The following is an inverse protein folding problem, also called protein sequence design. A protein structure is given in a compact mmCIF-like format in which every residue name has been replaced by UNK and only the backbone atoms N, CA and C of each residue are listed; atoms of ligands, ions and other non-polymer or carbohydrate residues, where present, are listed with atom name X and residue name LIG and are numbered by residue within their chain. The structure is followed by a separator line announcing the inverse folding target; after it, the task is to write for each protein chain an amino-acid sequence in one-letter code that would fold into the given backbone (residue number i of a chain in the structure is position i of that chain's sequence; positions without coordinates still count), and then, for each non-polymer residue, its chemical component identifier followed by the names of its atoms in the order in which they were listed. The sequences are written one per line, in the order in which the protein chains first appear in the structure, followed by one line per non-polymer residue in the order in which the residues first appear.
data_IF_899075157658
#
_entry.id   IF_899075157658
#
_cell.length_a   1.000
_cell.length_b   1.000
_cell.length_c   1.000
_cell.angle_alpha   90.00
_cell.angle_beta   90.00
_cell.angle_gamma   90.00
#
_symmetry.space_group_name_H-M   'P 1'
#
loop_
_entity.id
_entity.type
_entity.pdbx_description
1 polymer ?
#
# COMPACT_ATOMS: atom_id res chain seq x y z
N UNK A 1 -20.28 -6.04 14.68
CA UNK A 1 -19.30 -7.06 15.23
C UNK A 1 -18.56 -7.35 13.73
N UNK A 2 -17.54 -8.49 13.62
CA UNK A 2 -17.12 -8.67 12.32
C UNK A 2 -17.83 -9.83 12.14
N UNK A 3 -18.10 -10.81 12.75
CA UNK A 3 -18.71 -11.81 12.39
C UNK A 3 -20.09 -11.72 11.65
N UNK A 4 -21.22 -10.22 11.75
CA UNK A 4 -22.15 -10.17 11.46
C UNK A 4 -21.60 -9.73 9.57
N UNK A 5 -20.35 -9.50 9.16
CA UNK A 5 -19.79 -9.13 7.85
C UNK A 5 -19.44 -9.90 7.35
N UNK A 6 -19.02 -11.07 8.02
CA UNK A 6 -18.44 -11.78 7.54
C UNK A 6 -19.39 -13.39 6.78
N UNK A 7 -20.65 -13.13 7.85
CA UNK A 7 -21.43 -14.46 7.64
C UNK A 7 -22.76 -14.07 6.91
N UNK A 8 -22.86 -12.71 6.96
CA UNK A 8 -24.19 -12.19 5.61
C UNK A 8 -23.44 -12.56 4.02
N UNK A 9 -24.93 -12.76 3.98
CA UNK A 9 -25.26 -12.92 2.37
C UNK A 9 -25.32 -11.57 1.90
N UNK A 10 -24.10 -10.93 0.97
CA UNK A 10 -24.53 -9.55 0.06
C UNK A 10 -25.01 -10.39 -1.30
N UNK A 11 -25.81 -9.00 -1.85
CA UNK A 11 -26.03 -9.13 -2.76
C UNK A 11 -25.55 -8.51 -4.05
N UNK A 12 -24.42 -8.77 -4.18
CA UNK A 12 -22.94 -7.99 -4.97
C UNK A 12 -21.76 -7.84 -4.63
N UNK A 13 -21.06 -7.27 -5.01
CA UNK A 13 -20.17 -6.56 -3.97
C UNK A 13 -20.10 -5.67 -2.43
N UNK A 14 -19.38 -5.65 -2.07
CA UNK A 14 -19.47 -5.02 -0.88
C UNK A 14 -18.18 -4.68 -0.13
N UNK A 15 -17.98 -3.51 0.29
CA UNK A 15 -16.85 -2.81 0.43
C UNK A 15 -16.48 -2.97 2.19
N UNK A 16 -15.74 -3.17 3.29
CA UNK A 16 -15.28 -3.48 4.04
C UNK A 16 -14.23 -2.19 4.41
N UNK A 17 -14.55 -0.98 5.35
CA UNK A 17 -13.17 -0.04 6.02
C UNK A 17 -13.15 -0.26 7.29
N UNK A 18 -12.31 -0.59 7.57
CA UNK A 18 -11.23 0.05 8.77
C UNK A 18 -10.25 0.33 9.22
N UNK A 19 -9.89 0.82 10.36
CA UNK A 19 -8.50 1.67 10.26
C UNK A 19 -7.85 0.52 11.17
N UNK A 20 -6.06 0.92 11.09
CA UNK A 20 -5.38 -0.01 11.84
C UNK A 20 -6.01 -0.95 12.52
N UNK A 21 -5.68 -2.06 13.11
CA UNK A 21 -6.13 -2.60 14.19
C UNK A 21 -7.24 -3.60 14.47
N UNK A 22 -7.84 -3.23 13.28
CA UNK A 22 -9.55 -3.62 13.21
C UNK A 22 -9.81 -4.93 13.03
N UNK A 23 -8.80 -5.52 12.40
CA UNK A 23 -9.51 -7.27 12.20
C UNK A 23 -9.60 -7.21 10.92
N UNK A 24 -9.60 -6.28 9.57
CA UNK A 24 -9.70 -6.63 8.33
C UNK A 24 -9.50 -8.17 7.19
N UNK A 25 -7.90 -7.75 7.71
CA UNK A 25 -8.00 -9.20 6.65
C UNK A 25 -7.97 -10.79 7.64
N UNK A 26 -8.32 -10.42 8.86
CA UNK A 26 -9.03 -11.76 9.69
C UNK A 26 -10.23 -11.35 9.71
N UNK A 27 -11.12 -10.82 8.92
CA UNK A 27 -12.50 -10.76 8.78
C UNK A 27 -12.74 -10.84 7.21
N UNK A 28 -11.08 -11.07 6.48
CA UNK A 28 -11.77 -11.74 4.94
C UNK A 28 -11.27 -12.76 5.17
N UNK A 29 -9.96 -13.34 5.93
CA UNK A 29 -10.01 -15.10 5.93
C UNK A 29 -10.92 -15.83 6.60
N UNK A 30 -11.51 -15.41 7.77
CA UNK A 30 -12.93 -15.88 7.73
C UNK A 30 -14.17 -15.78 6.56
N UNK A 31 -14.39 -14.78 6.01
CA UNK A 31 -15.09 -14.74 4.86
C UNK A 31 -14.62 -16.08 4.07
N UNK A 32 -13.74 -16.34 3.36
CA UNK A 32 -12.89 -17.00 2.43
C UNK A 32 -13.77 -18.58 3.21
N UNK A 33 -12.96 -18.65 4.43
CA UNK A 33 -13.39 -19.79 5.10
C UNK A 33 -14.99 -20.43 4.81
N UNK A 34 -16.21 -19.37 5.45
CA UNK A 34 -17.42 -18.92 5.87
C UNK A 34 -17.76 -19.39 3.72
N UNK A 35 -17.35 -19.07 2.88
CA UNK A 35 -17.85 -19.16 1.95
C UNK A 35 -17.77 -20.38 0.89
N UNK A 36 -16.66 -20.73 1.66
CA UNK A 36 -16.24 -22.13 1.06
C UNK A 36 -17.33 -23.15 1.73
N UNK A 37 -17.70 -23.35 2.92
CA UNK A 37 -18.31 -24.02 3.98
C UNK A 37 -19.43 -24.13 3.45
N UNK A 38 -20.80 -22.71 3.63
CA UNK A 38 -21.72 -22.16 3.85
C UNK A 38 -22.06 -22.07 2.12
N UNK A 39 -22.15 -21.45 1.18
CA UNK A 39 -22.16 -20.89 0.02
C UNK A 39 -22.28 -21.69 -0.88
N UNK A 40 -20.67 -21.95 -1.00
CA UNK A 40 -19.91 -22.22 -2.48
C UNK A 40 -19.59 -23.95 -2.30
N UNK A 41 -20.86 -25.06 -2.34
CA UNK A 41 -20.06 -26.14 -1.51
C UNK A 41 -19.56 -26.70 -2.80
N UNK A 42 -19.94 -26.48 -3.45
CA UNK A 42 -19.64 -27.30 -4.87
C UNK A 42 -18.05 -27.76 -4.72
N UNK A 43 -17.40 -28.61 -4.73
CA UNK A 43 -15.78 -29.26 -4.78
C UNK A 43 -15.06 -28.57 -5.85
N UNK A 44 -16.12 -28.41 -6.90
CA UNK A 44 -15.32 -27.46 -8.62
C UNK A 44 -15.62 -26.29 -8.28
N UNK A 45 -15.99 -25.59 -7.30
CA UNK A 45 -16.10 -24.03 -7.17
C UNK A 45 -15.09 -23.79 -6.31
N UNK A 46 -14.46 -22.01 -6.91
CA UNK A 46 -13.40 -21.89 -6.14
C UNK A 46 -13.17 -19.87 -5.67
N UNK A 47 -12.52 -19.70 -4.99
CA UNK A 47 -12.78 -18.32 -4.16
C UNK A 47 -11.15 -18.13 -4.64
N UNK A 48 -10.83 -16.88 -5.57
CA UNK A 48 -9.65 -16.15 -5.59
C UNK A 48 -9.34 -15.37 -4.24
N UNK A 49 -8.30 -15.56 -3.33
CA UNK A 49 -8.10 -14.71 -2.54
C UNK A 49 -6.93 -13.76 -2.63
N UNK A 50 -7.26 -12.39 -2.93
CA UNK A 50 -6.29 -11.48 -3.25
C UNK A 50 -5.24 -10.49 -2.95
N UNK A 51 -4.45 -10.14 -2.80
CA UNK A 51 -3.61 -8.95 -2.11
C UNK A 51 -2.69 -8.03 -2.91
N UNK A 52 -2.38 -7.01 -1.90
CA UNK A 52 -1.73 -5.93 -3.09
C UNK A 52 -0.22 -6.50 -2.91
N UNK A 53 0.29 -7.37 -2.16
CA UNK A 53 1.94 -7.58 -1.76
C UNK A 53 2.05 -8.95 -1.56
N UNK A 54 3.31 -9.70 -1.75
CA UNK A 54 3.74 -10.93 -2.07
C UNK A 54 3.76 -11.87 -0.38
N UNK A 55 4.45 -10.59 1.07
CA UNK A 55 4.15 -11.33 1.86
C UNK A 55 2.64 -11.72 2.90
N UNK A 56 2.21 -10.47 2.27
CA UNK A 56 0.77 -10.61 2.87
C UNK A 56 -0.19 -11.84 2.28
N UNK A 57 0.56 -11.97 1.12
CA UNK A 57 -0.14 -13.20 0.48
C UNK A 57 -0.04 -14.45 1.01
N UNK A 58 1.34 -14.58 1.27
CA UNK A 58 2.06 -15.67 2.36
C UNK A 58 1.31 -15.83 3.83
N UNK A 59 1.45 -14.84 4.14
CA UNK A 59 0.86 -15.14 5.69
C UNK A 59 -1.04 -15.24 5.63
N UNK A 60 -1.88 -14.83 4.44
CA UNK A 60 -2.87 -14.86 4.62
C UNK A 60 -2.71 -16.77 3.97
N UNK A 61 -2.09 -17.22 3.43
CA UNK A 61 -1.75 -18.99 3.04
C UNK A 61 -1.79 -19.52 4.59
N UNK A 62 -0.94 -19.17 5.26
CA UNK A 62 -0.99 -19.38 6.30
C UNK A 62 -1.66 -19.28 7.39
N UNK A 63 -2.47 -18.70 7.66
CA UNK A 63 -3.58 -18.55 8.24
C UNK A 63 -4.56 -18.92 8.19
N UNK A 64 -5.24 -18.85 6.93
CA UNK A 64 -6.04 -19.93 6.26
C UNK A 64 -5.65 -21.82 6.54
N UNK A 65 -4.65 -21.90 6.58
CA UNK A 65 -4.40 -23.44 6.65
C UNK A 65 -4.43 -23.75 7.97
N UNK A 66 -4.51 -23.08 9.26
CA UNK A 66 -4.76 -23.25 10.28
C UNK A 66 -5.80 -23.55 10.68
N UNK A 67 -6.95 -22.63 9.78
CA UNK A 67 -8.39 -22.93 10.47
C UNK A 67 -9.44 -23.39 9.70
N UNK A 68 -8.96 -23.76 8.29
CA UNK A 68 -9.77 -24.55 7.20
C UNK A 68 -9.05 -26.06 6.39
N UNK A 69 -10.01 -27.09 6.19
CA UNK A 69 -9.19 -28.43 6.15
C UNK A 69 -8.62 -28.06 4.77
N UNK A 70 -7.42 -29.27 4.33
CA UNK A 70 -6.97 -29.39 3.30
C UNK A 70 -7.42 -29.76 2.07
N UNK A 71 -9.49 -29.83 1.81
CA UNK A 71 -10.22 -29.78 1.00
C UNK A 71 -10.86 -28.57 1.09
N UNK A 72 -11.03 -27.56 2.11
CA UNK A 72 -11.22 -26.08 1.61
C UNK A 72 -9.90 -25.17 1.18
N UNK A 73 -8.86 -26.10 1.90
CA UNK A 73 -7.81 -24.85 1.08
C UNK A 73 -7.62 -25.28 -0.61
N UNK A 74 -7.67 -26.49 -0.79
CA UNK A 74 -7.81 -26.81 -2.24
C UNK A 74 -9.01 -25.71 -3.60
N UNK A 75 -9.64 -25.15 -2.56
CA UNK A 75 -10.76 -24.68 -3.65
C UNK A 75 -10.67 -22.96 -3.21
N UNK A 76 -9.70 -22.59 -2.20
CA UNK A 76 -8.98 -20.90 -1.73
C UNK A 76 -7.90 -21.03 -2.50
N UNK A 77 -7.67 -20.11 -3.79
CA UNK A 77 -6.43 -19.79 -4.24
C UNK A 77 -6.04 -18.46 -3.71
N UNK A 78 -4.66 -18.48 -3.15
CA UNK A 78 -3.83 -17.14 -2.11
C UNK A 78 -3.22 -16.73 -3.42
N UNK A 79 -2.94 -15.54 -3.65
CA UNK A 79 -2.26 -15.43 -4.67
C UNK A 79 -2.13 -13.50 -4.52
N UNK A 80 -1.13 -12.87 -4.89
CA UNK A 80 -0.65 -11.61 -5.25
C UNK A 80 -1.29 -10.93 -6.53
N UNK A 81 -1.92 -10.06 -6.89
CA UNK A 81 -2.68 -9.91 -7.76
C UNK A 81 -1.24 -9.88 -9.28
N UNK A 82 -0.50 -9.24 -8.64
CA UNK A 82 0.91 -9.16 -10.11
C UNK A 82 0.95 -10.63 -10.46
N UNK A 83 1.16 -11.59 -9.20
CA UNK A 83 1.85 -12.61 -9.63
C UNK A 83 0.67 -13.42 -10.47
N UNK A 84 -0.74 -13.45 -9.81
CA UNK A 84 -1.53 -14.10 -10.90
C UNK A 84 -1.68 -13.26 -12.53
N UNK A 85 -1.56 -12.39 -12.37
CA UNK A 85 -1.53 -11.47 -14.17
C UNK A 85 0.07 -11.89 -14.67
N UNK A 86 1.22 -12.25 -14.25
CA UNK A 86 2.05 -12.44 -14.60
C UNK A 86 1.97 -14.43 -15.01
N UNK A 87 1.43 -14.69 -14.61
CA UNK A 87 1.32 -16.43 -14.46
C UNK A 87 0.26 -16.10 -16.21
N UNK A 88 -1.02 -15.55 -15.63
CA UNK A 88 -2.19 -15.67 -16.75
C UNK A 88 -1.26 -15.19 -18.07
N UNK A 89 -0.82 -14.43 -18.11
CA UNK A 89 -0.21 -13.59 -19.49
C UNK A 89 0.77 -14.74 -20.02
N UNK A 90 1.49 -14.98 -18.90
CA UNK A 90 2.74 -16.30 -19.79
C UNK A 90 2.11 -17.31 -20.14
N UNK A 91 0.79 -17.89 -19.20
CA UNK A 91 0.10 -19.03 -20.03
C UNK A 91 -0.25 -18.77 -21.22
N UNK A 92 -0.53 -17.80 -21.53
CA UNK A 92 -1.08 -17.09 -22.84
C UNK A 92 -0.50 -16.77 -23.66
N UNK A 93 1.12 -17.29 -23.80
CA UNK A 93 2.00 -16.57 -24.40
C UNK A 93 2.35 -14.84 -24.81
N UNK A 94 2.61 -14.45 -23.62
CA UNK A 94 2.63 -13.11 -23.27
C UNK A 94 4.31 -13.15 -23.64
N UNK A 95 4.68 -12.13 -24.43
CA UNK A 95 5.97 -12.34 -24.83
C UNK A 95 6.80 -11.05 -24.39
N UNK A 96 6.05 -10.25 -23.29
CA UNK A 96 6.77 -8.69 -22.58
C UNK A 96 7.17 -9.33 -20.92
N UNK A 97 8.17 -8.98 -20.91
CA UNK A 97 8.80 -8.96 -19.51
C UNK A 97 8.09 -8.18 -18.30
N UNK A 98 7.33 -8.00 -17.48
CA UNK A 98 6.64 -7.29 -16.97
C UNK A 98 7.42 -7.09 -15.60
N UNK A 99 8.03 -5.26 -15.85
CA UNK A 99 8.78 -4.39 -14.84
C UNK A 99 7.80 -3.42 -13.67
N UNK A 100 8.36 -3.76 -12.75
CA UNK A 100 8.43 -2.90 -11.45
C UNK A 100 8.63 -1.52 -11.19
N UNK A 101 10.23 -1.18 -12.12
CA UNK A 101 10.18 0.32 -12.17
C UNK A 101 12.20 0.39 -12.15
N UNK A 102 12.58 -0.80 -12.49
CA UNK A 102 14.14 -0.90 -12.49
C UNK A 102 14.31 -0.81 -13.66
N UNK A 103 14.00 -1.41 -14.34
CA UNK A 103 14.40 -1.11 -15.83
C UNK A 103 14.04 -0.29 -16.60
N UNK A 104 12.41 0.35 -16.84
CA UNK A 104 12.38 1.39 -16.77
C UNK A 104 12.88 2.81 -16.68
N UNK A 105 13.41 3.34 -16.07
CA UNK A 105 14.21 4.43 -15.53
C UNK A 105 14.90 4.90 -16.46
N UNK A 106 16.54 4.34 -17.34
CA UNK A 106 17.29 4.56 -18.13
C UNK A 106 16.20 5.14 -19.62
N UNK A 107 15.30 4.49 -19.73
CA UNK A 107 14.46 4.54 -20.95
C UNK A 107 13.25 5.90 -20.93
N UNK A 108 13.02 6.40 -19.97
CA UNK A 108 12.17 7.38 -19.28
C UNK A 108 13.42 8.97 -19.87
N UNK A 109 14.79 8.56 -19.19
CA UNK A 109 15.69 9.28 -19.51
C UNK A 109 16.16 9.18 -21.04
N UNK A 110 16.00 8.57 -21.98
CA UNK A 110 16.20 8.71 -23.30
C UNK A 110 14.79 9.40 -23.82
N UNK A 111 13.45 8.68 -23.40
CA UNK A 111 12.35 9.70 -24.15
C UNK A 111 12.74 10.69 -23.62
N UNK A 112 13.08 11.37 -22.69
CA UNK A 112 13.24 13.18 -22.79
C UNK A 112 14.12 13.50 -23.18
N UNK A 113 15.38 12.73 -24.04
CA UNK A 113 16.08 14.03 -24.69
C UNK A 113 14.99 14.06 -26.04
N UNK A 114 13.55 13.56 -26.44
CA UNK A 114 13.24 14.23 -27.44
C UNK A 114 12.00 15.67 -27.05
N UNK A 115 12.47 16.14 -25.45
CA UNK A 115 11.48 16.84 -25.34
C UNK A 115 11.85 18.18 -25.67
N UNK A 116 10.81 18.75 -26.60
CA UNK A 116 10.87 20.14 -27.23
C UNK A 116 11.40 21.62 -26.22
N UNK A 117 12.49 22.30 -26.68
CA UNK A 117 12.72 23.15 -25.94
C UNK A 117 12.32 24.02 -25.43
N UNK A 118 10.92 24.15 -25.53
CA UNK A 118 9.98 25.22 -25.07
C UNK A 118 9.20 24.60 -24.00
N UNK A 119 9.57 23.71 -23.58
CA UNK A 119 8.55 22.65 -22.53
C UNK A 119 9.92 22.61 -21.18
N UNK A 120 9.36 22.95 -19.82
CA UNK A 120 10.11 23.37 -18.97
C UNK A 120 9.49 22.49 -17.93
N UNK A 121 9.34 21.50 -18.29
CA UNK A 121 8.75 20.00 -17.37
C UNK A 121 9.79 19.29 -16.97
N UNK A 122 10.01 18.85 -15.74
CA UNK A 122 10.88 17.95 -14.87
C UNK A 122 10.45 16.60 -15.73
N UNK A 123 11.31 15.60 -15.03
CA UNK A 123 10.89 14.11 -15.25
C UNK A 123 9.79 13.80 -14.29
N UNK A 124 9.64 14.16 -13.16
CA UNK A 124 8.16 13.83 -12.45
C UNK A 124 7.32 14.69 -13.53
N UNK A 125 7.28 15.12 -13.47
CA UNK A 125 6.13 15.64 -14.92
C UNK A 125 5.44 14.70 -15.49
N UNK A 126 6.18 14.14 -16.26
CA UNK A 126 6.39 12.63 -17.21
C UNK A 126 5.60 11.86 -16.69
N UNK A 127 6.33 11.28 -15.43
CA UNK A 127 5.84 9.91 -14.97
C UNK A 127 4.78 9.84 -14.08
N UNK A 128 4.27 11.66 -13.47
CA UNK A 128 2.75 11.47 -12.73
C UNK A 128 1.91 11.64 -13.93
N UNK A 129 2.31 12.42 -14.85
CA UNK A 129 1.28 12.33 -16.37
C UNK A 129 1.05 10.95 -16.26
N UNK A 130 1.98 10.26 -17.13
CA UNK A 130 2.23 8.50 -17.30
C UNK A 130 0.83 7.88 -16.52
N UNK A 131 1.43 7.58 -15.10
CA UNK A 131 0.90 7.35 -13.98
C UNK A 131 -0.13 7.76 -14.08
N UNK A 132 -0.99 8.83 -14.03
CA UNK A 132 -2.53 9.39 -13.27
C UNK A 132 -3.69 9.61 -14.92
N UNK A 133 -2.93 9.87 -16.04
CA UNK A 133 -3.56 10.44 -16.75
C UNK A 133 -3.54 9.40 -18.34
N UNK A 134 -2.29 8.62 -18.15
CA UNK A 134 -2.21 7.77 -19.60
C UNK A 134 -2.63 6.56 -19.46
N UNK A 135 -2.26 6.07 -18.46
CA UNK A 135 -2.36 4.46 -17.61
C UNK A 135 -3.73 4.00 -17.22
N UNK A 136 -4.29 5.01 -15.98
CA UNK A 136 -5.55 4.85 -15.70
C UNK A 136 -6.55 4.90 -16.97
N UNK A 137 -6.15 5.53 -17.81
CA UNK A 137 -7.19 5.43 -18.87
C UNK A 137 -7.23 4.91 -20.16
N UNK A 138 -6.18 4.16 -20.19
CA UNK A 138 -5.65 3.27 -20.79
C UNK A 138 -5.73 4.16 -22.40
N UNK A 139 -4.82 5.35 -22.50
CA UNK A 139 -4.56 6.08 -23.84
C UNK A 139 -3.30 5.32 -24.57
N UNK A 140 -3.68 5.09 -25.64
CA UNK A 140 -2.63 4.60 -26.54
C UNK A 140 -2.07 5.15 -27.74
N UNK A 141 -2.57 6.57 -28.02
CA UNK A 141 -3.21 7.68 -29.33
C UNK A 141 -2.57 8.87 -28.70
N UNK A 142 -2.47 9.77 -29.38
CA UNK A 142 -2.33 11.43 -29.64
C UNK A 142 -3.46 11.97 -29.00
N UNK A 143 -4.15 10.96 -30.52
CA UNK A 143 -6.12 12.02 -30.14
C UNK A 143 -6.53 11.76 -28.88
N UNK A 144 -6.74 10.45 -28.05
CA UNK A 144 -7.09 9.74 -27.08
C UNK A 144 -6.65 10.95 -25.97
N UNK A 145 -5.09 11.05 -26.23
CA UNK A 145 -4.59 12.27 -24.95
C UNK A 145 -4.90 13.19 -25.25
N UNK A 146 -5.30 14.10 -26.56
CA UNK A 146 -5.96 15.49 -26.38
C UNK A 146 -7.25 15.15 -25.43
N UNK A 147 -8.01 14.50 -25.62
CA UNK A 147 -9.60 14.24 -24.78
C UNK A 147 -9.40 13.78 -23.25
N UNK A 148 -8.49 13.07 -22.62
CA UNK A 148 -8.01 12.94 -21.32
C UNK A 148 -8.39 13.75 -20.77
N UNK A 149 -8.94 13.21 -19.79
CA UNK A 149 -9.57 13.74 -18.65
C UNK A 149 -8.02 14.08 -17.83
N UNK A 150 -7.60 15.17 -17.27
CA UNK A 150 -7.01 15.82 -16.45
C UNK A 150 -7.00 16.35 -14.96
N UNK A 151 -8.21 16.03 -14.71
CA UNK A 151 -8.73 15.83 -13.04
C UNK A 151 -7.91 15.33 -12.12
N UNK A 152 -7.16 16.39 -10.74
CA UNK A 152 -6.09 15.83 -10.39
C UNK A 152 -4.93 16.26 -10.50
N UNK A 153 -4.68 16.87 -11.43
CA UNK A 153 -3.22 17.42 -12.29
C UNK A 153 -3.66 19.11 -12.27
N UNK A 154 -2.49 19.56 -11.21
CA UNK A 154 -2.02 20.93 -10.90
C UNK A 154 -1.74 21.84 -12.50
N UNK A 155 -1.18 21.36 -12.85
CA UNK A 155 -0.27 21.78 -14.49
C UNK A 155 -1.63 21.89 -15.91
N UNK A 156 -1.73 23.21 -16.07
CA UNK A 156 -2.62 22.94 -17.01
C UNK A 156 -2.02 22.80 -18.73
N UNK A 157 -2.22 22.50 -19.51
CA UNK A 157 -1.88 22.30 -21.06
C UNK A 157 -3.15 22.35 -21.83
N UNK A 158 -2.33 23.39 -22.46
CA UNK A 158 -2.98 23.59 -23.64
C UNK A 158 -3.16 22.62 -24.92
N UNK A 159 -3.29 22.35 -26.17
CA UNK A 159 -3.45 21.88 -27.13
C UNK A 159 -1.95 21.95 -27.81
N UNK A 160 -1.81 22.47 -27.69
CA UNK A 160 -0.24 22.22 -28.74
C UNK A 160 0.51 21.89 -27.58
N UNK A 161 0.86 21.92 -26.45
CA UNK A 161 1.86 21.75 -25.14
C UNK A 161 1.09 20.45 -24.86
N UNK A 162 0.16 19.77 -25.11
CA UNK A 162 -0.17 18.53 -25.02
C UNK A 162 0.28 17.34 -26.15
N UNK A 163 0.17 18.53 -27.05
CA UNK A 163 0.93 17.62 -28.57
C UNK A 163 2.27 16.91 -28.45
N UNK A 164 2.86 18.40 -27.94
CA UNK A 164 4.36 18.15 -27.40
C UNK A 164 5.08 17.35 -26.53
N UNK A 165 4.01 17.07 -25.50
CA UNK A 165 4.40 16.03 -24.12
C UNK A 165 3.61 14.78 -24.69
N UNK A 166 2.81 14.73 -25.54
CA UNK A 166 2.29 13.17 -26.31
C UNK A 166 3.70 13.03 -26.64
N UNK A 167 4.81 13.49 -27.40
CA UNK A 167 5.82 12.50 -28.25
C UNK A 167 6.69 12.25 -27.48
N UNK A 168 6.83 12.50 -26.37
CA UNK A 168 7.69 12.08 -25.32
C UNK A 168 7.19 10.68 -24.30
N UNK A 169 5.88 10.75 -24.65
CA UNK A 169 4.90 9.47 -23.98
C UNK A 169 5.05 8.39 -25.36
N UNK A 170 4.89 8.55 -26.38
CA UNK A 170 5.23 7.68 -27.66
C UNK A 170 6.23 6.91 -27.50
N UNK A 171 7.52 8.00 -27.60
CA UNK A 171 8.86 7.48 -27.80
C UNK A 171 8.82 6.79 -26.88
N UNK A 172 9.00 6.60 -25.16
CA UNK A 172 8.79 6.05 -23.82
C UNK A 172 8.16 4.97 -24.59
N UNK A 173 6.69 4.60 -24.96
CA UNK A 173 6.14 3.14 -25.39
C UNK A 173 6.93 2.33 -26.14
N UNK A 174 7.87 3.40 -27.24
CA UNK A 174 8.02 2.81 -28.64
C UNK A 174 9.58 1.63 -28.20
N UNK A 175 10.37 2.11 -26.36
CA UNK A 175 11.06 1.88 -25.93
C UNK A 175 10.73 0.77 -25.25
N UNK A 176 9.89 1.22 -24.46
CA UNK A 176 9.20 -0.09 -23.87
C UNK A 176 9.29 -1.38 -24.68
N UNK A 177 8.33 -1.06 -25.72
CA UNK A 177 7.97 -2.49 -26.97
C UNK A 177 9.43 -3.07 -27.37
N UNK A 178 10.52 -1.82 -27.58
CA UNK A 178 11.90 -2.29 -28.35
C UNK A 178 12.66 -3.35 -27.33
N UNK A 179 12.77 -3.04 -26.02
CA UNK A 179 12.95 -3.57 -24.89
C UNK A 179 12.36 -4.90 -24.36
N UNK A 180 10.99 -5.46 -25.26
CA UNK A 180 10.01 -6.22 -24.70
C UNK A 180 9.60 -5.90 -23.19
N UNK A 181 9.55 -5.09 -22.98
CA UNK A 181 8.99 -4.50 -21.32
C UNK A 181 7.74 -3.68 -21.23
N UNK A 182 7.09 -4.41 -20.33
CA UNK A 182 5.89 -3.49 -19.88
C UNK A 182 5.94 -3.32 -18.51
N UNK A 183 4.93 -2.24 -18.29
CA UNK A 183 4.50 -2.22 -16.63
C UNK A 183 3.76 -2.74 -16.38
N UNK A 184 3.72 -2.86 -14.81
CA UNK A 184 2.44 -3.66 -14.15
C UNK A 184 0.95 -3.05 -14.38
N UNK A 185 0.52 -1.81 -14.47
CA UNK A 185 -0.56 -1.15 -14.72
C UNK A 185 -1.00 -1.33 -16.45
N UNK A 186 -0.41 -1.81 -17.28
CA UNK A 186 -0.34 -2.03 -18.91
C UNK A 186 -0.27 -3.60 -18.70
N UNK A 187 -0.07 -4.65 -17.96
CA UNK A 187 -0.30 -6.06 -17.96
C UNK A 187 -1.35 -5.77 -17.57
N UNK A 188 -1.83 -5.54 -16.54
CA UNK A 188 -3.41 -5.42 -15.78
C UNK A 188 -4.04 -5.33 -16.61
N UNK A 189 -3.92 -4.18 -17.73
CA UNK A 189 -5.15 -3.97 -18.55
C UNK A 189 -4.66 -4.49 -19.77
N UNK A 190 -3.81 -5.67 -20.04
CA UNK A 190 -4.00 -6.35 -20.92
C UNK A 190 -4.46 -7.84 -20.63
N UNK A 191 -3.56 -8.32 -19.53
CA UNK A 191 -4.67 -9.39 -18.74
C UNK A 191 -6.56 -9.12 -19.03
N UNK A 192 -6.71 -8.00 -18.86
CA UNK A 192 -8.30 -7.58 -18.72
C UNK A 192 -8.75 -7.76 -20.14
N UNK A 193 -7.74 -7.31 -21.13
CA UNK A 193 -8.33 -7.23 -22.61
C UNK A 193 -7.99 -8.44 -22.95
N UNK A 194 -7.33 -9.64 -22.76
CA UNK A 194 -7.18 -10.84 -23.16
C UNK A 194 -8.61 -12.06 -23.14
N UNK A 195 -8.79 -11.80 -21.02
CA UNK A 195 -9.93 -12.03 -20.69
C UNK A 195 -11.02 -11.37 -21.65
N UNK A 196 -11.37 -10.50 -21.93
CA UNK A 196 -12.87 -10.16 -22.55
C UNK A 196 -12.64 -10.31 -24.36
N UNK A 197 -11.28 -11.10 -25.04
CA UNK A 197 -11.40 -11.42 -26.49
C UNK A 197 -11.60 -12.81 -26.35
N UNK A 198 -10.70 -13.35 -25.13
CA UNK A 198 -11.23 -15.20 -25.21
C UNK A 198 -12.48 -15.27 -24.75
N UNK A 199 -13.04 -14.27 -23.74
CA UNK A 199 -14.53 -14.84 -23.42
C UNK A 199 -13.59 -16.03 -22.42
N UNK A 200 -12.99 -16.09 -21.48
CA UNK A 200 -12.38 -17.49 -20.93
C UNK A 200 -13.39 -16.91 -19.68
N UNK A 201 -13.85 -18.08 -18.99
CA UNK A 201 -14.59 -17.96 -17.58
C UNK A 201 -13.61 -19.04 -16.93
N UNK A 202 -13.09 -18.02 -15.68
CA UNK A 202 -12.59 -18.77 -14.62
C UNK A 202 -13.14 -19.31 -13.43
N UNK A 203 -12.59 -19.92 -13.34
CA UNK A 203 -13.04 -20.93 -12.27
C UNK A 203 -13.92 -20.13 -10.96
N UNK A 204 -13.69 -18.77 -10.59
CA UNK A 204 -14.10 -18.29 -9.45
C UNK A 204 -15.45 -18.04 -9.25
N UNK A 205 -16.22 -18.43 -8.25
CA UNK A 205 -17.49 -17.47 -8.02
C UNK A 205 -17.10 -16.87 -6.50
N UNK A 206 -16.12 -16.60 -6.61
CA UNK A 206 -15.99 -14.97 -5.45
C UNK A 206 -14.43 -14.78 -5.31
N UNK A 207 -13.91 -13.64 -5.55
CA UNK A 207 -13.00 -12.67 -5.48
C UNK A 207 -12.88 -12.04 -3.69
N UNK A 208 -11.68 -12.32 -3.23
CA UNK A 208 -11.82 -11.08 -1.70
C UNK A 208 -9.99 -10.46 -2.35
N UNK A 209 -10.48 -9.61 -1.80
CA UNK A 209 -9.44 -8.33 -1.91
C UNK A 209 -9.83 -7.97 -0.83
N UNK A 210 -7.93 -7.89 0.08
CA UNK A 210 -7.60 -7.25 0.82
C UNK A 210 -6.20 -6.18 0.65
N UNK A 211 -6.37 -5.32 1.46
CA UNK A 211 -5.74 -3.76 0.97
C UNK A 211 -5.82 -2.91 0.23
N UNK A 212 -6.93 -3.23 -0.61
CA UNK A 212 -7.85 -2.89 -1.58
C UNK A 212 -6.91 -1.17 -1.84
N UNK A 213 -7.04 -0.51 -0.81
CA UNK A 213 -6.24 1.29 -0.92
C UNK A 213 -5.11 0.63 -1.41
N UNK A 214 -4.86 0.02 -1.66
CA UNK A 214 -3.20 0.27 -2.40
C UNK A 214 -3.07 -0.09 -4.09
N UNK A 215 -4.17 -0.77 -4.43
CA UNK A 215 -5.09 -1.22 -5.70
C UNK A 215 -5.37 0.09 -6.78
N UNK A 216 -4.54 0.08 -7.74
CA UNK A 216 -5.39 0.68 -8.92
C UNK A 216 -6.37 0.64 -9.67
N UNK A 217 -7.03 1.89 -10.60
CA UNK A 217 -7.86 1.26 -11.30
C UNK A 217 -7.94 0.23 -12.31
N UNK A 218 -6.73 0.02 -12.58
CA UNK A 218 -6.62 -1.13 -13.50
C UNK A 218 -6.76 -2.47 -13.12
N UNK A 219 -6.33 -2.57 -12.08
CA UNK A 219 -6.38 -3.85 -10.78
C UNK A 219 -7.81 -4.42 -10.74
N UNK A 220 -8.92 -3.23 -10.21
CA UNK A 220 -10.46 -2.88 -10.04
C UNK A 220 -10.96 -3.58 -11.67
N UNK A 221 -10.58 -2.67 -12.42
CA UNK A 221 -11.59 -3.48 -13.56
C UNK A 221 -10.75 -5.08 -14.05
N UNK A 222 -9.36 -5.20 -13.82
CA UNK A 222 -8.85 -6.40 -13.88
C UNK A 222 -10.07 -7.68 -13.44
N UNK A 223 -10.04 -7.09 -11.78
CA UNK A 223 -10.82 -7.96 -10.91
C UNK A 223 -12.35 -8.26 -11.38
N UNK A 224 -12.66 -7.12 -11.70
CA UNK A 224 -14.34 -7.19 -11.91
C UNK A 224 -14.57 -7.99 -13.59
N UNK A 225 -13.31 -8.34 -14.66
CA UNK A 225 -13.60 -9.33 -15.83
C UNK A 225 -13.33 -10.49 -15.14
N UNK A 226 -12.23 -10.52 -14.33
CA UNK A 226 -12.24 -12.13 -13.69
C UNK A 226 -13.47 -12.62 -13.45
N UNK A 227 -14.65 -11.69 -12.87
CA UNK A 227 -16.41 -12.20 -12.56
C UNK A 227 -17.14 -11.20 -13.07
N UNK A 228 -17.19 -11.16 -14.27
CA UNK A 228 -17.69 -10.03 -14.79
C UNK A 228 -19.45 -9.87 -14.37
N UNK A 229 -20.33 -10.35 -14.52
CA UNK A 229 -21.47 -10.40 -13.79
C UNK A 229 -21.61 -10.11 -12.37
N UNK A 230 -22.27 -9.34 -12.06
CA UNK A 230 -22.45 -9.08 -10.56
C UNK A 230 -23.50 -10.00 -9.82
N UNK A 231 -23.17 -10.80 -9.43
CA UNK A 231 -24.00 -11.98 -8.97
C UNK A 231 -23.71 -11.96 -6.39
N UNK A 232 -24.96 -12.68 -6.03
CA UNK A 232 -24.63 -12.50 -4.92
C UNK A 232 -23.26 -13.34 -4.33
N UNK A 233 -22.67 -12.62 -3.24
CA UNK A 233 -21.69 -13.02 -2.62
C UNK A 233 -20.03 -12.83 -3.62
N UNK A 234 -19.49 -12.07 -4.40
CA UNK A 234 -19.34 -12.42 -6.14
C UNK A 234 -18.09 -11.48 -5.31
N UNK A 235 -17.85 -9.94 -4.77
CA UNK A 235 -16.59 -9.56 -4.66
C UNK A 235 -16.53 -9.20 -2.70
N UNK A 236 -15.84 -9.43 -2.41
CA UNK A 236 -15.78 -8.85 -0.90
C UNK A 236 -14.31 -8.03 -0.93
N UNK A 237 -14.39 -6.76 -0.80
CA UNK A 237 -13.32 -5.79 -0.80
C UNK A 237 -12.99 -5.37 0.64
N UNK A 238 -11.61 -5.30 1.17
CA UNK A 238 -11.67 -4.84 2.45
C UNK A 238 -10.09 -3.80 2.33
N UNK A 239 -10.69 -2.90 3.05
CA UNK A 239 -8.94 -1.54 3.12
C UNK A 239 -9.27 -0.59 3.75
N UNK A 240 -8.39 -0.05 4.01
CA UNK A 240 -8.25 1.03 5.11
C UNK A 240 -7.58 2.11 4.55
N UNK A 241 -8.56 3.07 4.14
CA UNK A 241 -7.72 4.72 3.29
C UNK A 241 -7.05 4.93 3.75
N UNK A 242 -7.09 5.44 5.19
CA UNK A 242 -6.04 6.24 6.01
C UNK A 242 -4.47 5.55 6.26
N UNK A 243 -4.32 3.79 5.40
CA UNK A 243 -3.17 3.37 5.42
C UNK A 243 -2.55 3.58 3.87
N UNK A 244 -3.29 4.46 3.03
CA UNK A 244 -3.05 4.62 1.47
C UNK A 244 -1.50 5.07 1.35
N UNK A 245 -0.53 4.13 0.91
CA UNK A 245 0.87 4.92 0.83
C UNK A 245 1.45 4.30 -0.91
N UNK A 246 0.44 4.12 -1.27
CA UNK A 246 1.00 4.04 -2.91
C UNK A 246 -0.21 4.99 -3.40
N UNK A 247 0.04 6.08 -4.33
CA UNK A 247 -0.47 7.36 -5.18
C UNK A 247 -1.81 7.04 -6.02
N UNK A 248 -2.69 5.87 -5.44
CA UNK A 248 -3.55 5.63 -6.31
C UNK A 248 -5.19 5.98 -5.77
N UNK A 249 -5.56 7.06 -6.35
CA UNK A 249 -7.31 7.44 -6.22
C UNK A 249 -7.86 6.35 -7.29
N UNK A 250 -8.91 5.48 -6.38
CA UNK A 250 -9.86 4.77 -7.15
C UNK A 250 -11.73 5.04 -6.45
N UNK A 251 -12.29 5.28 -7.35
CA UNK A 251 -13.80 5.06 -7.44
C UNK A 251 -14.07 3.66 -7.65
N UNK A 252 -14.52 3.18 -6.93
CA UNK A 252 -15.45 1.32 -7.22
C UNK A 252 -16.16 1.27 -8.07
N UNK A 253 -16.90 2.32 -8.10
CA UNK A 253 -18.36 2.61 -9.14
C UNK A 253 -17.30 2.58 -10.35
N UNK A 254 -16.27 3.17 -10.90
CA UNK A 254 -16.12 3.89 -12.46
C UNK A 254 -14.95 2.43 -13.08
N UNK A 255 -14.89 1.32 -11.90
CA UNK A 255 -14.48 0.40 -12.18
C UNK A 255 -15.16 -0.76 -12.64
N UNK A 256 -16.64 -0.39 -12.59
CA UNK A 256 -17.53 -1.69 -13.10
C UNK A 256 -17.97 -2.18 -11.86
N UNK A 257 -17.46 -2.01 -10.27
CA UNK A 257 -18.14 -2.65 -8.93
C UNK A 257 -19.34 -1.64 -8.19
N UNK A 258 -20.16 -2.24 -8.01
CA UNK A 258 -21.08 -1.15 -7.74
C UNK A 258 -21.74 -1.53 -6.08
N UNK A 259 -20.88 -0.52 -5.02
CA UNK A 259 -20.95 -0.71 -3.61
C UNK A 259 -21.55 -0.41 -2.87
N UNK A 260 -23.08 0.32 -3.46
CA UNK A 260 -24.20 1.06 -2.89
C UNK A 260 -24.51 0.66 -2.51
N UNK A 261 -25.33 0.91 -0.72
CA UNK A 261 -25.73 0.37 0.16
C UNK A 261 -25.18 -0.44 0.58
N UNK A 262 -23.83 -1.03 0.43
CA UNK A 262 -23.08 -2.35 0.68
C UNK A 262 -21.77 -1.82 1.42
N UNK A 263 -21.57 -0.91 1.71
CA UNK A 263 -20.37 -0.33 2.26
C UNK A 263 -20.55 -0.22 3.97
N UNK A 264 -19.36 -1.14 4.66
CA UNK A 264 -19.28 -1.52 6.45
C UNK A 264 -17.99 -0.81 6.69
N UNK A 265 -18.10 -0.59 8.13
CA UNK A 265 -17.12 -0.11 8.88
C UNK A 265 -16.54 -0.53 10.06
N UNK A 266 -15.54 -1.38 10.23
CA UNK A 266 -15.06 -2.10 10.93
C UNK A 266 -14.16 -1.04 11.92
N UNK A 267 -15.22 -0.66 13.34
CA UNK A 267 -14.57 0.48 14.38
C UNK A 267 -13.79 0.43 15.30
N UNK A 268 -13.61 -1.19 15.77
CA UNK A 268 -13.09 -1.63 17.28
C UNK A 268 -12.03 -1.90 16.61
N UNK A 269 -10.80 -1.06 17.07
CA UNK A 269 -9.85 -1.90 17.67
C UNK A 269 -9.00 -2.47 18.18
N UNK A 270 -8.54 -3.81 18.13
CA UNK A 270 -8.37 -4.56 19.06
C UNK A 270 -6.85 -4.76 18.79
N UNK A 271 -5.87 -4.16 18.05
CA UNK A 271 -4.36 -4.35 18.12
C UNK A 271 -3.54 -3.58 18.64
N UNK A 272 -4.03 -2.32 18.58
CA UNK A 272 -3.18 -0.95 19.12
C UNK A 272 -4.01 -0.25 20.12
N UNK A 273 -3.13 -0.05 21.24
CA UNK A 273 -3.29 0.81 22.30
C UNK A 273 -3.97 2.26 21.68
N UNK A 274 -5.06 3.23 22.31
CA UNK A 274 -5.49 4.09 22.18
C UNK A 274 -4.70 5.52 21.57
N UNK A 275 -3.44 5.09 22.97
CA UNK A 275 -2.68 6.32 22.82
C UNK A 275 -1.99 6.89 21.55
N UNK A 276 -1.42 4.94 21.18
CA UNK A 276 -0.60 5.22 20.11
C UNK A 276 -1.47 5.38 18.89
N UNK A 277 -3.03 5.32 18.64
CA UNK A 277 -4.42 5.58 17.57
C UNK A 277 -4.31 6.54 17.35
N UNK A 278 -4.61 7.75 18.71
CA UNK A 278 -4.81 9.17 18.74
C UNK A 278 -3.48 9.84 18.17
N UNK A 279 -2.20 9.10 18.81
CA UNK A 279 -1.06 9.94 18.04
C UNK A 279 -0.84 9.62 16.65
N UNK A 280 -1.31 8.80 15.78
CA UNK A 280 -1.10 8.67 14.74
C UNK A 280 -2.04 9.18 13.76
N UNK A 281 -3.33 9.26 14.23
CA UNK A 281 -4.40 9.94 13.66
C UNK A 281 -3.97 11.31 13.88
N UNK A 282 -3.65 12.29 14.89
CA UNK A 282 -3.36 13.47 15.00
C UNK A 282 -2.19 13.36 13.55
N UNK A 283 -1.40 12.43 13.24
CA UNK A 283 -0.31 13.07 11.72
C UNK A 283 -1.35 13.19 10.52
N UNK A 284 -2.45 12.63 10.52
CA UNK A 284 -3.10 12.66 9.54
C UNK A 284 -4.32 14.13 9.54
N UNK A 285 -4.35 14.75 10.84
CA UNK A 285 -5.22 15.58 11.12
C UNK A 285 -5.41 17.18 9.99
N UNK A 286 -6.33 17.15 9.50
CA UNK A 286 -6.83 18.34 7.84
C UNK A 286 -6.54 17.59 7.28
N UNK A 287 -6.33 16.21 6.86
CA UNK A 287 -6.34 15.17 5.26
C UNK A 287 -7.51 14.75 5.15
N UNK A 288 -8.01 14.87 4.14
CA UNK A 288 -9.18 14.36 3.95
C UNK A 288 -8.78 13.14 2.55
N UNK A 289 -9.32 12.10 3.66
CA UNK A 289 -9.23 11.03 3.51
C UNK A 289 -10.57 10.30 2.81
N UNK A 290 -10.21 9.56 1.50
CA UNK A 290 -11.41 9.18 0.66
C UNK A 290 -11.80 7.74 1.28
N UNK A 291 -13.14 7.33 1.15
CA UNK A 291 -13.58 5.88 1.31
C UNK A 291 -13.30 5.30 0.43
N UNK A 292 -12.59 5.17 -1.10
CA UNK A 292 -12.92 4.26 -2.35
C UNK A 292 -13.95 4.50 -3.20
N UNK A 293 -15.08 5.18 -2.58
CA UNK A 293 -16.07 5.01 -3.46
C UNK A 293 -16.85 6.93 -4.01
N UNK A 294 -15.43 7.78 -3.73
CA UNK A 294 -15.55 9.37 -3.79
C UNK A 294 -16.40 10.11 -2.84
N UNK A 295 -16.52 9.07 -1.62
CA UNK A 295 -16.81 9.69 -0.36
C UNK A 295 -15.52 9.83 0.63
N UNK A 296 -15.52 10.85 1.75
CA UNK A 296 -14.19 10.77 2.59
C UNK A 296 -14.59 9.73 3.91
N UNK A 297 -13.76 9.19 4.95
CA UNK A 297 -13.92 8.70 5.79
C UNK A 297 -13.23 9.64 6.77
N UNK A 298 -13.40 10.21 7.81
CA UNK A 298 -13.43 10.84 8.95
C UNK A 298 -13.11 9.89 10.29
N UNK A 299 -12.74 9.02 10.29
CA UNK A 299 -12.81 8.36 11.74
C UNK A 299 -13.23 8.28 12.75
N UNK A 300 -14.68 8.60 12.49
CA UNK A 300 -15.66 9.10 13.68
C UNK A 300 -16.04 7.81 13.98
N UNK A 301 -16.09 7.56 15.33
CA UNK A 301 -16.36 6.37 15.82
C UNK A 301 -15.49 5.25 16.18
N UNK A 302 -14.37 5.56 15.65
CA UNK A 302 -13.50 4.53 16.07
C UNK A 302 -12.55 4.18 17.39
N UNK A 303 -12.80 3.24 17.67
CA UNK A 303 -12.59 3.25 19.68
C UNK A 303 -11.07 2.07 19.39
N UNK A 304 -10.64 2.11 19.83
CA UNK A 304 -9.70 0.96 20.70
C UNK A 304 -9.81 0.26 21.93
N UNK A 305 -9.38 -0.67 22.01
CA UNK A 305 -9.98 -1.60 23.68
C UNK A 305 -9.02 -1.71 24.52
N UNK A 306 -7.12 -1.39 24.18
CA UNK A 306 -6.02 -1.75 24.81
C UNK A 306 -5.43 -0.09 24.42
N UNK A 307 -5.23 -0.30 25.92
CA UNK A 307 -4.72 1.51 26.55
C UNK A 307 -3.49 1.09 27.20
N UNK A 308 -2.11 2.45 26.79
CA UNK A 308 -0.89 1.95 26.91
C UNK A 308 -0.26 3.29 26.59
N UNK A 309 0.95 3.21 26.81
CA UNK A 309 1.63 4.95 26.83
C UNK A 309 1.19 6.09 25.65
N UNK A 310 1.46 7.00 26.22
CA UNK A 310 1.79 7.62 24.51
C UNK A 310 2.66 7.92 23.49
N UNK A 311 2.93 7.17 22.81
CA UNK A 311 4.16 7.42 21.77
C UNK A 311 5.32 8.27 22.25
N UNK A 312 6.57 7.71 22.50
CA UNK A 312 7.49 8.58 23.52
C UNK A 312 8.49 9.53 22.34
N UNK A 313 8.96 10.22 21.51
CA UNK A 313 9.23 11.31 21.05
C UNK A 313 10.31 12.12 21.92
N UNK A 314 11.68 11.65 21.02
CA UNK A 314 12.57 11.99 21.31
C UNK A 314 13.85 12.93 20.36
N UNK A 315 14.63 13.44 20.59
CA UNK A 315 15.48 14.44 20.28
C UNK A 315 16.84 14.77 20.37
N UNK A 316 17.34 14.29 19.07
CA UNK A 316 18.80 14.33 19.55
C UNK A 316 19.82 15.34 18.49
N UNK A 317 20.97 15.38 19.32
CA UNK A 317 21.51 16.43 18.42
C UNK A 317 22.52 15.86 17.28
N UNK A 318 22.55 14.95 17.30
CA UNK A 318 23.17 13.83 16.37
C UNK A 318 22.80 12.74 16.33
N UNK A 319 23.45 11.68 15.51
CA UNK A 319 23.07 10.54 15.07
C UNK A 319 23.84 9.24 16.21
N UNK A 320 24.93 9.70 16.53
CA UNK A 320 25.44 8.74 17.76
C UNK A 320 24.81 9.20 19.01
N UNK A 321 24.28 10.16 19.26
CA UNK A 321 23.44 10.61 20.18
C UNK A 321 22.24 9.47 20.49
N UNK A 322 21.79 9.39 19.29
CA UNK A 322 20.29 8.97 18.81
C UNK A 322 21.07 7.28 19.08
N UNK A 323 21.73 6.71 18.03
CA UNK A 323 22.14 5.39 18.08
C UNK A 323 22.42 4.50 19.29
N UNK A 324 23.18 5.51 20.42
CA UNK A 324 23.05 4.93 21.96
C UNK A 324 21.73 5.15 22.57
N UNK A 325 20.99 5.85 22.60
CA UNK A 325 19.90 6.26 23.09
C UNK A 325 18.66 4.58 22.77
N UNK A 326 19.18 4.61 21.40
CA UNK A 326 18.05 3.36 20.95
C UNK A 326 18.88 1.75 21.66
N UNK A 327 20.25 1.97 21.54
CA UNK A 327 20.98 0.95 21.77
C UNK A 327 20.29 0.27 23.44
N UNK A 328 20.54 1.33 24.36
CA UNK A 328 19.98 1.46 25.70
C UNK A 328 18.59 1.11 25.94
N UNK A 329 17.49 1.61 25.17
CA UNK A 329 16.33 1.07 24.79
C UNK A 329 16.32 -0.19 24.26
N UNK A 330 16.73 -0.74 23.41
CA UNK A 330 16.92 -2.41 22.99
C UNK A 330 17.40 -2.80 24.28
N UNK A 331 18.43 -2.64 24.80
CA UNK A 331 19.25 -3.69 25.99
C UNK A 331 18.23 -3.81 26.98
N UNK A 332 17.58 -2.64 27.40
CA UNK A 332 16.71 -2.65 28.13
C UNK A 332 15.68 -3.35 27.63
N UNK A 333 14.93 -3.71 27.05
CA UNK A 333 13.83 -4.76 26.57
C UNK A 333 14.78 -5.86 26.48
N UNK A 334 15.47 -6.19 25.63
CA UNK A 334 16.07 -7.42 25.84
C UNK A 334 16.54 -8.14 27.61
N UNK A 335 15.88 -7.40 28.69
CA UNK A 335 16.77 -7.60 29.86
C UNK A 335 15.52 -7.78 30.90
N UNK A 336 14.23 -7.19 29.92
CA UNK A 336 12.72 -7.23 30.52
C UNK A 336 12.26 -8.45 29.63
N UNK A 337 12.40 -9.12 28.81
CA UNK A 337 11.66 -9.85 28.05
C UNK A 337 12.49 -11.38 27.52
N UNK A 338 13.87 -10.75 27.85
CA UNK A 338 14.87 -11.68 26.82
C UNK A 338 15.07 -12.04 25.38
N UNK A 339 14.16 -11.43 24.86
CA UNK A 339 14.38 -10.97 23.20
C UNK A 339 14.00 -9.76 22.60
N UNK A 340 14.93 -9.56 21.79
CA UNK A 340 14.33 -8.13 20.94
C UNK A 340 13.91 -8.50 19.57
N UNK A 341 12.97 -9.83 19.03
CA UNK A 341 12.77 -10.44 17.83
C UNK A 341 11.21 -9.21 17.96
N UNK A 342 10.79 -9.33 18.93
CA UNK A 342 9.37 -8.59 18.66
C UNK A 342 9.43 -6.87 18.57
N UNK A 343 10.42 -6.72 18.13
CA UNK A 343 10.92 -5.10 18.25
C UNK A 343 11.50 -4.87 16.98
N UNK A 344 10.92 -3.92 16.45
CA UNK A 344 10.76 -3.27 14.97
C UNK A 344 11.47 -1.84 14.57
N UNK A 345 12.65 -1.65 14.28
CA UNK A 345 13.29 -0.39 13.99
C UNK A 345 12.91 -0.11 12.74
N UNK A 346 11.92 0.98 12.22
CA UNK A 346 12.07 1.36 11.10
C UNK A 346 12.42 2.61 10.93
N UNK A 347 13.57 2.75 9.76
CA UNK A 347 13.72 3.87 8.69
C UNK A 347 13.34 4.40 7.42
N UNK A 348 13.11 5.72 7.13
CA UNK A 348 12.32 6.25 5.82
C UNK A 348 12.57 5.19 4.54
N UNK A 349 14.42 5.61 4.68
CA UNK A 349 15.21 4.86 3.00
C UNK A 349 16.11 3.90 3.55
N UNK A 350 16.24 3.52 2.54
CA UNK A 350 17.44 1.90 2.74
C UNK A 350 18.57 2.42 3.10
N UNK A 351 19.40 3.55 2.60
CA UNK A 351 20.45 4.31 2.80
C UNK A 351 20.48 4.47 4.64
N UNK A 352 19.27 5.30 5.26
CA UNK A 352 18.96 5.48 6.36
C UNK A 352 18.93 3.66 7.32
N UNK A 353 18.63 2.86 6.84
CA UNK A 353 18.45 1.82 7.60
C UNK A 353 19.41 1.19 7.79
N UNK A 354 20.39 1.00 6.12
CA UNK A 354 21.77 0.79 6.48
C UNK A 354 22.87 1.27 7.75
N UNK A 355 22.75 2.76 7.56
CA UNK A 355 23.43 3.01 8.80
C UNK A 355 23.02 2.63 10.00
N UNK A 356 21.99 2.40 10.24
CA UNK A 356 21.26 2.05 11.56
C UNK A 356 21.34 0.60 11.88
N UNK A 357 21.76 -0.66 10.55
CA UNK A 357 22.52 -1.79 10.68
C UNK A 357 23.66 -2.01 11.45
N UNK A 358 24.44 -1.21 10.51
CA UNK A 358 25.80 -0.96 10.60
C UNK A 358 26.04 -0.34 12.14
N UNK A 359 25.15 0.77 12.50
CA UNK A 359 25.80 1.44 13.96
C UNK A 359 25.22 0.31 15.03
N UNK A 360 24.07 -0.36 15.09
CA UNK A 360 23.41 -1.23 16.28
C UNK A 360 24.07 -2.68 16.08
N UNK A 361 24.79 -2.58 15.16
CA UNK A 361 25.56 -4.40 14.84
C UNK A 361 26.81 -3.90 15.94
N UNK A 362 27.57 -2.87 15.68
CA UNK A 362 28.65 -2.59 16.31
C UNK A 362 28.27 -2.42 17.94
N UNK A 363 27.35 -2.20 18.23
CA UNK A 363 26.43 -1.71 19.80
C UNK A 363 26.67 -3.62 20.20
N UNK A 364 27.18 -4.71 19.12
CA UNK A 364 26.05 -6.29 19.45
C UNK A 364 25.21 -6.65 19.57
N UNK A 365 24.15 -6.24 18.72
CA UNK A 365 22.76 -6.99 18.63
C UNK A 365 22.84 -7.45 17.30
N UNK A 366 22.25 -8.54 17.67
CA UNK A 366 21.67 -9.30 16.03
C UNK A 366 20.76 -8.54 15.32
N UNK A 367 20.37 -8.53 14.13
CA UNK A 367 19.83 -7.82 13.21
C UNK A 367 19.26 -8.79 12.17
N UNK A 368 17.84 -8.93 12.31
CA UNK A 368 17.18 -9.13 11.18
C UNK A 368 16.44 -8.06 9.73
N UNK A 369 17.21 -8.19 8.71
CA UNK A 369 16.58 -7.39 7.80
C UNK A 369 15.22 -8.37 7.71
N UNK A 370 13.98 -7.00 7.36
CA UNK A 370 12.52 -7.51 6.92
C UNK A 370 12.71 -7.34 5.05
N UNK A 371 12.79 -8.26 4.25
CA UNK A 371 13.21 -8.40 2.98
C UNK A 371 12.00 -8.12 2.48
N UNK A 372 11.93 -7.71 0.92
CA UNK A 372 10.28 -7.25 0.40
C UNK A 372 9.85 -8.83 -0.37
N UNK A 373 10.44 -9.66 -0.87
CA UNK A 373 10.60 -10.83 -1.87
C UNK A 373 9.96 -12.04 -0.52
N UNK A 374 10.97 -12.10 0.67
CA UNK A 374 10.63 -13.19 1.84
C UNK A 374 9.33 -12.90 2.51
N UNK A 375 8.81 -13.88 3.06
CA UNK A 375 8.10 -13.60 4.57
C UNK A 375 8.58 -13.27 5.53
N UNK A 376 8.43 -12.80 6.12
CA UNK A 376 9.11 -13.01 7.71
C UNK A 376 9.43 -14.42 8.72
N UNK A 377 10.39 -14.50 8.58
CA UNK A 377 10.82 -15.61 9.20
C UNK A 377 10.86 -15.28 10.94
N UNK A 378 9.63 -15.60 11.77
CA UNK A 378 9.31 -15.07 12.80
C UNK A 378 10.01 -15.92 13.92
N UNK A 379 11.23 -16.86 13.46
CA UNK A 379 11.73 -17.96 14.33
C UNK A 379 13.08 -17.34 14.72
N UNK A 380 13.78 -16.30 13.59
CA UNK A 380 14.90 -16.33 13.73
C UNK A 380 14.95 -14.80 14.85
N UNK A 381 16.02 -14.71 15.51
CA UNK A 381 16.56 -13.66 16.21
C UNK A 381 16.48 -12.52 15.92
N UNK A 382 17.23 -11.18 17.19
CA UNK A 382 17.74 -10.43 16.61
C UNK A 382 16.28 -9.27 16.38
N UNK A 383 17.15 -8.17 16.29
CA UNK A 383 16.05 -6.63 15.94
C UNK A 383 15.63 -6.77 14.74
N UNK A 384 14.37 -6.49 14.45
CA UNK A 384 13.97 -6.40 13.17
C UNK A 384 14.03 -5.03 12.79
N UNK A 385 14.48 -5.03 11.31
CA UNK A 385 15.06 -3.81 10.62
C UNK A 385 14.15 -3.79 9.23
N UNK A 386 13.29 -2.76 9.10
CA UNK A 386 12.64 -2.14 7.80
C UNK A 386 12.23 -0.89 7.41
N UNK A 387 12.36 -1.02 6.15
CA UNK A 387 11.56 0.46 5.76
C UNK A 387 10.37 0.74 6.08
N UNK A 388 10.10 2.05 6.39
CA UNK A 388 8.56 2.54 6.37
C UNK A 388 7.41 1.98 5.15
N UNK A 389 7.84 1.62 4.28
CA UNK A 389 7.27 1.20 3.17
C UNK A 389 6.98 -0.86 2.95
N UNK A 390 8.52 -1.16 4.00
CA UNK A 390 8.32 -2.81 4.53
C UNK A 390 7.29 -2.74 5.44
N UNK A 391 7.50 -2.03 6.42
CA UNK A 391 6.57 -2.69 7.28
C UNK A 391 5.20 -2.56 7.79
N UNK A 392 4.40 -2.71 6.53
CA UNK A 392 3.08 -2.68 6.18
C UNK A 392 2.90 -3.72 5.41
N UNK A 393 1.90 -4.39 6.87
CA UNK A 393 1.37 -5.69 6.92
C UNK A 393 2.29 -6.56 8.15
N UNK A 394 2.84 -6.05 8.41
CA UNK A 394 3.79 -6.70 10.12
C UNK A 394 3.17 -5.84 10.62
N UNK A 395 3.20 -7.09 12.24
CA UNK A 395 2.82 -6.26 13.49
C UNK A 395 4.12 -6.62 14.55
N UNK A 396 4.16 -5.87 15.79
CA UNK A 396 5.73 -6.01 16.57
C UNK A 396 4.44 -5.34 17.95
N UNK A 397 6.02 -5.80 19.27
CA UNK A 397 5.46 -5.47 20.74
C UNK A 397 5.30 -4.14 20.45
N UNK A 398 6.81 -3.67 19.84
CA UNK A 398 7.61 -2.45 20.11
C UNK A 398 8.26 -2.13 18.45
N UNK A 399 7.83 -0.65 17.76
CA UNK A 399 8.27 0.14 16.90
C UNK A 399 8.83 0.99 17.61
N UNK A 400 10.27 0.97 16.99
CA UNK A 400 11.36 2.41 16.61
C UNK A 400 11.42 3.01 15.68
N UNK A 401 10.81 4.28 15.57
CA UNK A 401 10.20 5.28 14.39
C UNK A 401 11.90 5.99 14.24
N UNK A 402 12.70 5.77 14.00
CA UNK A 402 14.07 6.41 13.78
C UNK A 402 14.38 7.15 12.92
N UNK A 403 14.83 8.83 12.90
CA UNK A 403 15.55 9.73 12.03
C UNK A 403 14.29 10.31 11.16
N UNK A 404 13.71 10.55 12.36
CA UNK A 404 12.21 11.44 11.44
C UNK A 404 12.63 12.75 11.17
N UNK A 405 13.69 13.52 10.51
CA UNK A 405 14.61 14.21 10.37
C UNK A 405 13.90 15.43 9.14
N UNK A 406 13.86 16.67 9.13
CA UNK A 406 13.24 17.09 8.08
C UNK A 406 14.30 17.17 6.84
N UNK A 407 13.82 16.79 5.76
CA UNK A 407 14.16 16.54 4.28
C UNK A 407 14.42 14.93 4.47
N UNK A 408 14.43 14.05 5.36
CA UNK A 408 14.20 12.51 5.57
C UNK A 408 12.89 12.37 5.43
N UNK A 409 11.83 12.87 6.38
CA UNK A 409 10.40 12.86 6.36
C UNK A 409 9.55 14.07 6.94
N UNK A 410 9.13 14.58 5.29
CA UNK A 410 9.08 14.19 4.36
C UNK A 410 9.96 14.18 3.30
N UNK A 411 10.19 13.21 2.65
CA UNK A 411 11.47 12.39 1.78
C UNK A 411 11.34 13.83 0.21
N UNK A 412 12.51 14.20 0.49
CA UNK A 412 12.14 15.33 -0.55
C UNK A 412 12.56 14.38 -1.95
N UNK A 413 13.12 13.24 -2.36
CA UNK A 413 12.86 12.97 -3.63
C UNK A 413 11.29 12.24 -4.27
N UNK A 414 10.41 12.40 -3.45
CA UNK A 414 9.27 12.17 -3.80
C UNK A 414 8.29 12.73 -4.37
N UNK A 415 8.48 13.93 -5.15
CA UNK A 415 7.55 14.47 -5.46
C UNK A 415 6.85 16.04 -4.31
N UNK A 416 7.66 16.23 -3.07
CA UNK A 416 7.55 17.02 -2.08
C UNK A 416 7.91 18.31 -2.66
N UNK A 417 9.26 18.59 -3.57
CA UNK A 417 9.72 19.67 -4.17
C UNK A 417 9.05 20.04 -5.61
N UNK A 418 7.62 19.12 -5.82
CA UNK A 418 7.57 19.35 -7.17
C UNK A 418 6.65 20.82 -7.32
N UNK A 419 6.98 21.35 -8.98
CA UNK A 419 6.45 22.38 -8.99
C UNK A 419 5.15 22.57 -9.10
N UNK A 420 4.22 21.60 -9.32
CA UNK A 420 2.36 21.12 -9.03
C UNK A 420 2.27 21.03 -7.40
N UNK A 421 1.34 21.85 -7.53
CA UNK A 421 0.97 22.01 -6.13
C UNK A 421 0.24 20.88 -5.88
N UNK A 422 -0.41 20.05 -6.13
CA UNK A 422 -1.25 18.89 -6.10
C UNK A 422 -0.47 18.36 -6.06
N UNK A 423 0.49 17.79 -6.57
CA UNK A 423 1.86 16.59 -6.30
C UNK A 423 2.58 17.08 -5.00
N UNK A 424 2.59 17.93 -4.57
CA UNK A 424 3.58 18.41 -3.61
C UNK A 424 2.64 18.28 -2.42
N UNK A 425 1.21 18.71 -2.09
CA UNK A 425 0.45 18.12 -1.29
C UNK A 425 -0.29 17.01 -1.42
N UNK A 426 0.01 16.25 -2.43
CA UNK A 426 -0.30 14.52 -1.99
C UNK A 426 0.86 13.50 -1.93
N UNK A 427 2.31 14.13 -1.71
CA UNK A 427 3.58 13.74 -1.74
C UNK A 427 3.38 14.18 0.06
N UNK A 428 3.13 14.82 0.72
CA UNK A 428 2.86 14.90 1.61
C UNK A 428 2.18 14.67 2.69
N UNK A 429 0.78 14.22 1.82
CA UNK A 429 -0.04 13.20 2.50
C UNK A 429 0.22 11.88 2.83
N UNK A 430 1.35 11.53 1.50
CA UNK A 430 1.82 10.18 1.39
C UNK A 430 3.15 9.85 2.69
N UNK A 431 3.48 11.10 2.68
CA UNK A 431 4.56 10.71 3.85
C UNK A 431 4.16 10.44 5.38
N UNK A 432 2.95 11.39 5.65
CA UNK A 432 2.26 11.59 6.49
C UNK A 432 1.26 10.26 6.85
N UNK A 433 0.99 9.26 5.71
CA UNK A 433 0.64 7.84 6.06
C UNK A 433 1.73 6.81 6.01
N UNK A 434 2.79 7.16 5.70
CA UNK A 434 4.19 6.46 5.64
C UNK A 434 4.12 5.94 7.68
N UNK A 435 4.60 7.45 8.23
CA UNK A 435 4.34 7.52 9.50
C UNK A 435 3.25 6.79 10.06
N UNK A 436 1.90 7.40 9.79
CA UNK A 436 0.52 6.82 10.28
C UNK A 436 0.43 5.29 10.48
N UNK A 437 0.88 4.43 9.12
CA UNK A 437 1.34 2.93 8.82
C UNK A 437 2.12 2.45 10.27
N UNK A 438 3.51 3.01 9.93
CA UNK A 438 4.70 2.65 10.88
C UNK A 438 4.26 2.85 12.10
N UNK A 439 3.77 3.58 12.73
CA UNK A 439 3.13 3.46 13.95
C UNK A 439 1.94 2.36 14.37
N UNK A 440 1.20 2.51 13.78
CA UNK A 440 0.12 1.43 14.09
C UNK A 440 0.61 -0.09 13.60
N UNK A 441 1.86 -0.38 13.19
CA UNK A 441 2.33 -1.68 13.48
C UNK A 441 2.40 -2.10 15.20
N UNK A 442 2.75 -0.80 16.04
CA UNK A 442 3.11 -1.28 17.30
C UNK A 442 1.93 -2.10 18.16
N UNK A 443 1.79 -2.66 18.62
CA UNK A 443 0.99 -3.27 19.71
C UNK A 443 0.62 -2.52 21.01
N UNK A 444 1.66 -2.84 21.53
CA UNK A 444 2.40 -2.22 22.98
C UNK A 444 3.08 -0.54 23.27
N UNK A 445 3.92 -0.56 22.37
CA UNK A 445 4.88 0.84 22.57
C UNK A 445 5.52 1.28 21.19
N UNK A 446 5.22 2.77 21.01
CA UNK A 446 6.26 3.46 20.35
C UNK A 446 7.23 4.18 20.65
N UNK A 447 8.19 4.18 20.07
CA UNK A 447 8.98 5.31 20.08
C UNK A 447 9.67 6.26 18.80
N UNK A 448 9.78 7.53 18.67
CA UNK A 448 9.98 7.98 17.40
C UNK A 448 11.13 9.03 17.99
N UNK A 449 12.10 8.72 16.91
CA UNK A 449 13.93 9.51 17.07
C UNK A 449 13.62 10.48 16.23
N UNK A 450 14.33 11.32 16.03
CA UNK A 450 14.81 11.91 15.51
C UNK A 450 16.64 12.45 15.74
N UNK A 451 17.10 13.38 14.34
CA UNK A 451 18.58 13.70 15.37
C UNK A 451 18.95 14.64 14.31
N UNK A 452 19.45 16.22 15.22
CA UNK A 452 19.74 17.37 14.26
C UNK A 452 18.32 18.04 13.85
N UNK A 453 17.90 18.73 12.58
CA UNK A 453 16.33 19.68 12.15
C UNK A 453 15.64 18.06 12.37
N UNK A 454 14.94 18.64 13.40
CA UNK A 454 13.58 17.24 13.42
C UNK A 454 12.26 17.83 12.28
N UNK A 455 11.65 16.48 12.12
CA UNK A 455 10.73 16.92 10.90
C UNK A 455 9.57 17.59 11.11
N UNK A 456 9.09 18.58 10.24
CA UNK A 456 8.08 19.59 10.43
C UNK A 456 6.55 18.54 11.41
N UNK A 457 6.58 17.69 10.58
CA UNK A 457 5.51 16.47 11.22
C UNK A 457 5.52 16.24 12.50
N UNK A 458 6.67 16.38 13.11
CA UNK A 458 6.43 16.05 15.26
C UNK A 458 6.15 17.31 15.51
N UNK A 459 6.01 19.10 14.40
CA UNK A 459 6.36 19.56 15.87
C UNK A 459 4.99 19.99 15.92
N UNK A 460 4.07 19.14 15.62
CA UNK A 460 2.27 19.65 15.70
C UNK A 460 2.10 18.73 17.17
N UNK A 461 2.73 18.11 17.88
CA UNK A 461 3.25 17.70 19.49
C UNK A 461 3.66 18.68 20.30
N UNK A 462 4.56 19.43 20.26
CA UNK A 462 5.08 20.13 20.83
C UNK A 462 4.01 21.22 21.57
N UNK A 463 2.68 21.95 20.40
CA UNK A 463 1.58 22.76 21.46
C UNK A 463 1.17 21.86 22.19
N UNK A 464 0.80 20.53 22.14
CA UNK A 464 -0.33 20.05 23.07
C UNK A 464 0.30 19.61 24.38
N UNK A 465 1.46 19.15 24.15
CA UNK A 465 2.23 18.86 25.64
C UNK A 465 2.63 20.17 26.11
N UNK A 466 2.70 21.56 26.10
CA UNK A 466 2.57 22.92 26.81
C UNK A 466 0.83 23.48 27.23
N UNK A 467 -0.16 22.45 26.88
CA UNK A 467 -1.50 23.10 27.41
C UNK A 467 -1.92 22.09 28.81
N UNK A 468 -1.66 21.49 29.36
CA UNK A 468 -1.68 20.83 30.14
C UNK A 468 -1.37 21.03 31.59
#
# INVERSE_FOLDING_TARGET
SQQKVVERNWNGPVRVLGGAGTGKTVAAIHRAKWLVQNVFINGKDRILFTTFTRNLSADIQENLSKICSREMMRRIEVVNLDRWVAGFLKKNGYDYKIDYGYRTEPLWNKALDLVPSELDFDLSFYREEWERVIQPQAITSAEDYMKASRVGRGVRLNRKTRKAVWTVFEEYRALLNEHGLREGNDAMRDARLLLERKKEILPYKAIIVDEAQDMGIQAFKLIRQMIPEEKKNDLFIVGDAHQRIYRHKVVLGQCGINIRGRGRKLRINYRTTDETRKWAVGLLKGIKVDDLDGGTDDQKGYKALLHGTMPDVRYFNNFQEEVSFIAEYIEKIKNETGSIKEVCLVARTNNLLKQYESAISAKGFEIYLVRRSEAEDRSSPGLRLATMHRVKGLEFDRVIIAGVNEGVVPFEGTGTNSSDPIIKRESEVHERALLYVSATRAKKEVVVTSFGKASRFLNQWNYQLKAV
#
